data_IF_147631711686
#
_entry.id   IF_147631711686
#
_cell.length_a   1.000
_cell.length_b   1.000
_cell.length_c   1.000
_cell.angle_alpha   90.00
_cell.angle_beta   90.00
_cell.angle_gamma   90.00
#
_symmetry.space_group_name_H-M   'P 1'
#
loop_
_entity.id
_entity.type
_entity.pdbx_description
1 polymer ?
#
# COMPACT_ATOMS: atom_id res chain seq x y z
N UNK A 1 7.96 21.37 -16.97
CA UNK A 1 8.61 23.12 -17.16
C UNK A 1 7.67 23.66 -16.57
N UNK A 2 8.03 24.99 -16.24
CA UNK A 2 7.45 26.45 -15.45
C UNK A 2 6.68 26.41 -16.95
N UNK A 3 5.32 26.12 -16.15
CA UNK A 3 4.32 26.52 -16.87
C UNK A 3 3.41 25.07 -17.29
N UNK A 4 3.60 24.40 -16.40
CA UNK A 4 3.16 23.09 -17.01
C UNK A 4 1.40 22.84 -16.12
N UNK A 5 0.22 22.30 -17.01
CA UNK A 5 -0.83 22.24 -16.20
C UNK A 5 -0.43 21.34 -14.75
N UNK A 6 -1.39 21.78 -13.84
CA UNK A 6 -1.52 20.89 -12.54
C UNK A 6 -2.08 20.00 -12.57
N UNK A 7 -3.04 19.91 -13.38
CA UNK A 7 -3.82 18.58 -13.35
C UNK A 7 -3.31 17.53 -14.10
N UNK A 8 -2.26 17.79 -15.19
CA UNK A 8 -2.10 16.77 -16.00
C UNK A 8 -0.65 16.51 -15.35
N UNK A 9 0.29 17.32 -14.36
CA UNK A 9 1.08 16.99 -13.15
C UNK A 9 0.87 15.72 -12.64
N UNK A 10 -0.27 16.13 -11.74
CA UNK A 10 -0.69 15.40 -10.73
C UNK A 10 -1.11 14.02 -11.36
N UNK A 11 -1.55 13.61 -12.62
CA UNK A 11 -2.43 12.46 -13.01
C UNK A 11 -1.00 11.38 -13.43
N UNK A 12 0.11 11.70 -13.41
CA UNK A 12 0.93 11.30 -13.61
C UNK A 12 1.89 10.81 -11.90
N UNK A 13 1.10 10.98 -11.33
CA UNK A 13 1.88 10.44 -9.78
C UNK A 13 1.59 9.07 -9.35
N UNK A 14 0.59 8.56 -9.59
CA UNK A 14 0.08 7.09 -9.47
C UNK A 14 1.41 6.13 -10.59
N UNK A 15 1.38 6.70 -11.09
CA UNK A 15 2.30 5.56 -12.15
C UNK A 15 3.85 5.68 -11.70
N UNK A 16 4.15 7.41 -11.67
CA UNK A 16 5.62 7.57 -10.71
C UNK A 16 5.76 6.76 -9.75
N UNK A 17 4.83 6.65 -8.72
CA UNK A 17 5.04 6.32 -7.65
C UNK A 17 4.98 4.57 -7.89
N UNK A 18 4.27 3.84 -8.73
CA UNK A 18 4.11 2.61 -8.97
C UNK A 18 5.57 1.97 -9.41
N UNK A 19 6.53 2.59 -10.37
CA UNK A 19 7.61 2.30 -10.57
C UNK A 19 8.73 2.33 -9.48
N UNK A 20 8.46 3.53 -8.97
CA UNK A 20 9.29 3.48 -7.65
C UNK A 20 9.25 2.46 -6.67
N UNK A 21 7.82 2.30 -6.28
CA UNK A 21 7.75 1.20 -5.58
C UNK A 21 8.23 -0.33 -5.97
N UNK A 22 7.77 -0.46 -7.25
CA UNK A 22 8.06 -1.51 -7.92
C UNK A 22 10.28 -2.07 -7.79
N UNK A 23 10.50 -0.65 -8.07
CA UNK A 23 11.70 -0.97 -7.85
C UNK A 23 12.41 -1.07 -6.59
N UNK A 24 11.99 -0.03 -5.73
CA UNK A 24 12.40 -0.28 -3.66
C UNK A 24 12.15 -1.62 -3.44
N UNK A 25 11.08 -2.35 -4.44
CA UNK A 25 10.84 -3.70 -3.06
C UNK A 25 11.15 -4.63 -4.01
N UNK A 26 11.57 -4.70 -5.61
CA UNK A 26 12.03 -6.13 -6.13
C UNK A 26 13.70 -5.83 -6.23
N UNK A 27 14.48 -4.70 -6.64
CA UNK A 27 15.50 -4.76 -6.85
C UNK A 27 16.31 -4.26 -5.99
N UNK A 28 16.00 -3.49 -4.88
CA UNK A 28 16.36 -3.00 -3.56
C UNK A 28 16.07 -3.92 -2.16
N UNK A 29 15.24 -4.66 -2.36
CA UNK A 29 14.63 -5.27 -1.11
C UNK A 29 13.92 -4.39 -0.20
N UNK A 30 13.33 -3.12 -0.50
CA UNK A 30 12.92 -2.09 0.32
C UNK A 30 11.91 -2.04 0.74
N UNK A 31 11.65 -1.37 1.45
CA UNK A 31 10.21 -1.02 1.64
C UNK A 31 9.24 0.26 1.16
N UNK A 32 7.95 -0.28 0.31
CA UNK A 32 7.00 0.33 0.09
C UNK A 32 6.47 1.84 1.32
N UNK A 33 6.63 1.45 2.24
CA UNK A 33 5.99 1.83 3.40
C UNK A 33 6.83 2.95 4.67
N UNK A 34 8.30 2.00 4.95
CA UNK A 34 8.82 2.64 5.75
C UNK A 34 7.76 3.04 6.89
N UNK A 35 7.90 4.02 7.67
CA UNK A 35 7.41 4.24 9.16
C UNK A 35 5.92 4.75 9.14
N UNK A 36 5.66 5.25 8.15
CA UNK A 36 4.30 6.02 7.76
C UNK A 36 3.20 5.14 7.85
N UNK A 37 3.31 3.62 8.18
CA UNK A 37 2.08 2.82 7.80
C UNK A 37 1.46 2.50 6.68
N UNK A 38 0.73 1.50 6.65
CA UNK A 38 -0.40 1.08 5.47
C UNK A 38 -1.65 2.18 5.23
N UNK A 39 -2.18 2.57 6.39
CA UNK A 39 -3.63 3.05 6.40
C UNK A 39 -4.55 2.73 5.38
N UNK A 40 -5.15 3.54 4.79
CA UNK A 40 -6.48 2.94 3.55
C UNK A 40 -5.33 3.37 2.56
N UNK A 41 -4.54 4.19 2.11
CA UNK A 41 -4.10 4.54 1.22
C UNK A 41 -3.36 3.81 0.24
N UNK A 42 -2.51 2.92 0.80
CA UNK A 42 -1.61 1.58 0.81
C UNK A 42 -2.24 0.43 0.82
N UNK A 43 -3.29 0.12 0.97
CA UNK A 43 -3.71 -1.60 0.60
C UNK A 43 -3.53 -1.89 -0.44
N UNK A 44 -3.98 -1.15 -1.26
CA UNK A 44 -3.33 -1.86 -2.68
C UNK A 44 -2.20 -2.20 -2.86
N UNK A 45 -1.30 -1.26 -2.25
CA UNK A 45 0.58 -1.53 -2.28
C UNK A 45 0.67 -2.86 -0.73
N UNK A 46 -0.08 -2.84 -0.55
CA UNK A 46 0.14 -4.12 0.47
C UNK A 46 -0.22 -5.28 -0.22
N UNK A 47 -1.31 -5.34 -0.82
CA UNK A 47 -2.05 -6.95 -1.44
C UNK A 47 -0.89 -6.75 -2.94
N UNK A 48 -0.28 -6.01 -3.04
CA UNK A 48 0.57 -6.38 -4.18
C UNK A 48 2.32 -6.69 -4.01
N UNK A 49 2.61 -6.07 -2.85
CA UNK A 49 4.23 -6.25 -2.13
C UNK A 49 4.60 -7.14 -1.50
N UNK A 50 3.46 -7.42 -0.36
CA UNK A 50 3.39 -8.01 0.70
C UNK A 50 3.50 -9.37 0.11
N UNK A 51 4.14 -10.82 0.94
CA UNK A 51 3.87 -12.01 0.46
C UNK A 51 2.97 -12.87 1.05
N UNK A 52 2.32 -13.33 0.05
CA UNK A 52 0.81 -13.84 0.43
C UNK A 52 0.59 -14.57 1.78
N UNK A 53 1.92 -15.41 2.41
CA UNK A 53 1.65 -15.80 3.38
C UNK A 53 1.59 -14.82 4.81
N UNK A 54 2.31 -13.44 4.78
CA UNK A 54 2.28 -12.29 5.62
C UNK A 54 0.68 -11.72 5.63
N UNK A 55 0.12 -11.48 4.54
CA UNK A 55 -1.15 -11.25 4.28
C UNK A 55 -2.38 -12.32 5.04
N UNK A 56 -2.45 -13.36 5.18
CA UNK A 56 -3.31 -14.44 5.68
C UNK A 56 -3.16 -14.41 6.60
N UNK A 57 -1.89 -14.44 7.29
CA UNK A 57 -1.72 -14.15 9.11
C UNK A 57 -2.02 -12.78 9.25
N UNK A 58 -1.74 -11.72 8.81
CA UNK A 58 -2.82 -11.10 9.13
C UNK A 58 -3.97 -10.72 9.44
N UNK A 59 -4.47 -11.46 8.30
CA UNK A 59 -6.12 -11.82 7.99
C UNK A 59 -6.82 -13.08 9.64
N UNK A 60 -5.86 -13.93 9.38
CA UNK A 60 -6.29 -14.62 10.75
C UNK A 60 -6.12 -13.91 12.21
N UNK A 61 -4.70 -12.88 12.39
CA UNK A 61 -4.65 -12.29 13.62
C UNK A 61 -6.48 -11.28 14.03
N UNK A 62 -6.26 -10.57 12.82
CA UNK A 62 -7.67 -9.61 12.16
C UNK A 62 -8.83 -10.24 12.52
N UNK A 63 -9.03 -11.93 12.29
CA UNK A 63 -10.22 -12.39 12.31
C UNK A 63 -10.58 -13.17 13.93
N UNK A 64 -9.56 -13.55 14.24
CA UNK A 64 -9.25 -14.06 15.89
C UNK A 64 -9.67 -12.42 16.24
N UNK A 65 -9.62 -11.18 16.68
CA UNK A 65 -9.58 -10.55 17.44
C UNK A 65 -10.87 -9.64 17.13
N UNK A 66 -10.83 -9.44 15.81
CA UNK A 66 -12.20 -8.69 15.70
C UNK A 66 -12.82 -9.77 14.49
N UNK A 67 -13.88 -10.20 14.76
CA UNK A 67 -14.70 -11.32 13.57
C UNK A 67 -15.58 -10.68 13.18
N UNK A 68 -16.07 -9.94 13.89
CA UNK A 68 -17.24 -8.71 13.18
C UNK A 68 -16.66 -7.82 12.34
N UNK A 69 -15.01 -7.43 12.48
CA UNK A 69 -14.76 -6.41 11.53
C UNK A 69 -15.08 -5.32 12.22
N UNK A 70 -15.28 -4.61 12.93
CA UNK A 70 -15.78 -3.75 13.74
C UNK A 70 -14.82 -2.66 13.61
N UNK A 71 -13.47 -2.98 14.16
CA UNK A 71 -12.21 -2.43 14.48
C UNK A 71 -11.65 -1.75 13.22
N UNK A 72 -12.24 -0.25 12.93
CA UNK A 72 -11.44 0.16 11.81
C UNK A 72 -11.74 -0.40 10.22
N UNK A 73 -12.80 -0.71 10.14
CA UNK A 73 -12.96 -1.21 8.96
C UNK A 73 -12.21 -1.09 7.36
N UNK A 74 -11.43 -1.93 6.99
CA UNK A 74 -10.53 -1.49 5.17
C UNK A 74 -9.60 -0.61 5.28
N UNK A 75 -9.08 -0.59 6.47
CA UNK A 75 -7.66 0.11 6.92
C UNK A 75 -6.78 -1.31 7.28
N UNK A 76 -5.53 -0.97 6.40
CA UNK A 76 -4.43 -2.00 6.51
C UNK A 76 -4.98 -3.36 5.40
N UNK A 77 -6.33 -4.45 5.66
CA UNK A 77 -6.80 -5.52 5.03
C UNK A 77 -7.82 -4.64 4.52
N UNK A 78 -8.20 -5.24 3.58
CA UNK A 78 -10.20 -5.83 3.06
C UNK A 78 -10.19 -6.70 2.93
#
# INVERSE_FOLDING_TARGET
APGADRAAFLARGEAIKRVIHDMVVREFDGSFSAEHGIGRLKVGELERYAPPVELDLMRAVKHALDPNGILNPGKVLR
#
